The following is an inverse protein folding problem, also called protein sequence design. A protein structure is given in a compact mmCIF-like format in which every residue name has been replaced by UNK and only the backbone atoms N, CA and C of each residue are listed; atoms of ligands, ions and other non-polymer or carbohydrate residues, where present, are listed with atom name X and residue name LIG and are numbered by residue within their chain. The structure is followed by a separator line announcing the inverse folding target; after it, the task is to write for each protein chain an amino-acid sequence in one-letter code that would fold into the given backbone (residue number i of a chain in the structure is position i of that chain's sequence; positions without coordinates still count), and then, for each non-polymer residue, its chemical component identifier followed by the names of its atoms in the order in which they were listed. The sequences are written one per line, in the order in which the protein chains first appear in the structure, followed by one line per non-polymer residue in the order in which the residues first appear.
data_IF_882844913921
#
_entry.id   IF_882844913921
#
_cell.length_a   1.000
_cell.length_b   1.000
_cell.length_c   1.000
_cell.angle_alpha   90.00
_cell.angle_beta   90.00
_cell.angle_gamma   90.00
#
_symmetry.space_group_name_H-M   'P 1'
#
loop_
_entity.id
_entity.type
_entity.pdbx_description
1 polymer ?
#
# COMPACT_ATOMS: atom_id res chain seq x y z
N UNK A 1 -7.70 -1.71 0.57
CA UNK A 1 -7.25 -2.74 1.94
C UNK A 1 -5.58 -1.78 1.38
N UNK A 2 -5.03 -1.98 2.47
CA UNK A 2 -3.32 -1.17 2.48
C UNK A 2 -1.96 -2.67 2.27
N UNK A 3 -2.70 -3.49 2.09
CA UNK A 3 -1.75 -4.89 1.50
C UNK A 3 -0.68 -4.77 0.21
N UNK A 4 0.54 -4.85 0.29
CA UNK A 4 1.10 -4.81 -0.87
C UNK A 4 0.71 -5.44 -1.85
N UNK A 5 0.75 -4.58 -3.25
CA UNK A 5 0.43 -5.25 -4.58
C UNK A 5 1.12 -6.37 -4.99
N UNK A 6 0.16 -7.11 -5.52
CA UNK A 6 0.78 -8.09 -6.31
C UNK A 6 1.40 -8.12 -7.77
N UNK A 7 2.49 -8.85 -7.60
CA UNK A 7 2.94 -9.16 -8.96
C UNK A 7 4.57 -9.16 -9.54
N UNK A 8 4.90 -9.95 -9.77
CA UNK A 8 6.75 -10.09 -10.36
C UNK A 8 6.96 -8.79 -11.18
N UNK A 9 6.53 -7.68 -11.82
CA UNK A 9 6.76 -6.35 -11.94
C UNK A 9 6.76 -5.49 -11.11
N UNK A 10 6.40 -5.66 -10.13
CA UNK A 10 6.55 -4.33 -9.08
C UNK A 10 6.87 -4.72 -7.75
N UNK A 11 8.32 -5.86 -7.48
CA UNK A 11 8.34 -6.71 -7.00
C UNK A 11 7.64 -6.69 -5.97
N UNK A 12 6.10 -6.82 -6.25
CA UNK A 12 4.74 -7.37 -4.88
C UNK A 12 5.37 -8.13 -4.28
N UNK A 13 4.45 -8.24 -2.69
CA UNK A 13 4.72 -8.93 -2.00
C UNK A 13 3.86 -10.45 -2.33
N UNK A 14 4.53 -11.45 -1.53
CA UNK A 14 3.76 -13.12 -1.54
C UNK A 14 2.68 -12.69 -0.98
N UNK A 15 1.68 -13.82 -1.45
CA UNK A 15 0.25 -14.27 -1.28
C UNK A 15 0.49 -14.81 0.23
N UNK A 16 0.44 -14.66 1.50
CA UNK A 16 0.17 -15.47 2.42
C UNK A 16 -1.57 -15.75 3.15
N UNK A 17 -1.99 -17.40 2.41
CA UNK A 17 -3.34 -17.13 2.24
C UNK A 17 -3.75 -18.35 3.62
N UNK A 18 -4.86 -18.71 3.62
CA UNK A 18 -5.63 -19.53 4.36
C UNK A 18 -4.87 -20.61 4.93
N UNK A 19 -4.44 -21.46 3.90
CA UNK A 19 -3.69 -22.66 4.29
C UNK A 19 -2.42 -22.57 5.04
N UNK A 20 -1.67 -21.15 4.77
CA UNK A 20 -0.61 -20.97 5.37
C UNK A 20 -1.02 -20.45 6.49
N UNK A 21 -1.79 -19.78 7.14
CA UNK A 21 -2.76 -19.51 8.13
C UNK A 21 -2.45 -20.89 9.49
N UNK A 22 -3.29 -21.76 8.50
CA UNK A 22 -3.26 -22.94 9.45
C UNK A 22 -2.36 -23.53 9.54
N UNK A 23 -1.32 -23.66 8.57
CA UNK A 23 0.09 -24.41 9.13
C UNK A 23 0.60 -23.76 10.27
N UNK A 24 0.51 -22.34 10.51
CA UNK A 24 1.00 -21.24 11.56
C UNK A 24 0.72 -21.36 12.99
N UNK A 25 -0.80 -21.89 12.75
CA UNK A 25 -1.85 -22.11 14.07
C UNK A 25 -1.82 -23.21 14.39
N UNK A 26 -1.47 -24.36 13.23
CA UNK A 26 -1.14 -25.37 14.04
C UNK A 26 -0.25 -25.94 14.38
N UNK A 27 0.98 -24.99 14.17
CA UNK A 27 2.50 -24.63 14.93
C UNK A 27 2.74 -23.95 16.38
N UNK A 28 1.16 -23.51 16.39
CA UNK A 28 1.29 -22.49 17.66
C UNK A 28 2.42 -21.52 17.44
N UNK A 29 2.46 -20.93 16.25
CA UNK A 29 3.73 -19.55 16.27
C UNK A 29 2.52 -18.60 16.17
N UNK A 30 1.91 -18.46 17.23
CA UNK A 30 1.27 -17.02 17.33
C UNK A 30 2.21 -15.47 16.52
N UNK A 31 2.92 -15.53 17.53
CA UNK A 31 3.84 -14.21 17.00
C UNK A 31 4.37 -14.08 15.42
N UNK A 32 4.66 -14.84 15.47
CA UNK A 32 4.77 -15.23 13.82
C UNK A 32 3.94 -14.69 12.49
N UNK A 33 2.29 -15.30 13.52
CA UNK A 33 1.14 -15.21 12.23
C UNK A 33 0.79 -13.57 12.79
N UNK A 34 0.80 -13.08 13.55
CA UNK A 34 0.87 -11.75 14.13
C UNK A 34 1.37 -10.95 13.06
N UNK A 35 2.68 -11.25 13.05
CA UNK A 35 3.48 -10.34 12.72
C UNK A 35 3.21 -10.41 11.27
N UNK A 36 2.90 -11.12 10.47
CA UNK A 36 2.57 -11.73 9.54
C UNK A 36 1.29 -10.68 8.76
N UNK A 37 0.36 -11.17 9.53
CA UNK A 37 -1.32 -10.13 9.45
C UNK A 37 -1.31 -9.03 9.40
N UNK A 38 -0.22 -7.95 10.37
CA UNK A 38 0.29 -6.87 10.83
C UNK A 38 1.22 -6.04 10.47
N UNK A 39 2.37 -5.91 11.05
CA UNK A 39 3.79 -4.78 10.63
C UNK A 39 4.21 -5.62 9.27
N UNK A 40 4.23 -6.42 8.89
CA UNK A 40 4.21 -7.17 6.69
C UNK A 40 3.19 -7.10 6.16
N UNK A 41 2.16 -6.68 6.61
CA UNK A 41 1.13 -6.46 5.66
C UNK A 41 0.31 -5.33 5.59
N UNK A 42 -0.11 -4.78 6.37
CA UNK A 42 -1.57 -4.17 6.76
C UNK A 42 -1.94 -3.19 7.80
N UNK A 43 -0.73 -3.24 8.52
CA UNK A 43 -0.11 -2.21 9.22
C UNK A 43 0.08 -0.95 9.24
N UNK A 44 -0.03 0.41 8.69
CA UNK A 44 0.51 1.47 7.88
C UNK A 44 1.80 1.61 8.75
N UNK A 45 0.95 2.44 9.93
CA UNK A 45 1.94 2.61 11.11
C UNK A 45 3.01 1.47 11.81
N UNK A 46 2.56 0.66 11.82
CA UNK A 46 3.58 -0.41 12.11
C UNK A 46 4.33 -0.78 11.47
N UNK A 47 4.48 -0.75 10.15
CA UNK A 47 5.28 -0.76 9.08
C UNK A 47 6.23 0.12 9.23
N UNK A 48 5.99 1.36 9.25
CA UNK A 48 6.60 2.44 9.60
C UNK A 48 7.83 2.37 10.98
N UNK A 49 7.54 2.34 11.58
CA UNK A 49 7.62 1.76 13.09
C UNK A 49 8.62 0.94 13.50
N UNK A 50 8.85 -0.39 12.99
CA UNK A 50 9.04 -1.60 12.32
C UNK A 50 10.29 -1.39 11.63
N UNK A 51 9.93 -0.60 10.31
CA UNK A 51 11.11 -0.84 9.71
C UNK A 51 12.33 0.19 10.38
N UNK A 52 12.22 1.75 10.98
CA UNK A 52 12.75 2.89 11.73
C UNK A 52 13.54 1.51 12.91
N UNK A 53 12.69 0.70 13.87
CA UNK A 53 13.60 -0.06 14.62
C UNK A 53 14.57 -1.05 14.16
N UNK A 54 14.22 -1.33 13.03
CA UNK A 54 15.18 -2.24 12.50
C UNK A 54 15.99 -1.57 11.97
N UNK A 55 16.06 -0.59 11.42
CA UNK A 55 17.14 0.02 11.34
C UNK A 55 18.14 0.70 12.18
N UNK A 56 17.60 1.03 13.55
CA UNK A 56 18.57 1.35 14.85
C UNK A 56 18.77 0.30 15.83
N UNK A 57 18.28 -1.03 15.17
CA UNK A 57 18.62 -1.80 15.93
C UNK A 57 17.93 -2.24 17.59
N UNK A 58 16.54 -1.63 17.38
CA UNK A 58 15.86 -1.38 18.42
C UNK A 58 15.29 -3.12 18.69
N UNK A 59 14.12 -2.82 19.47
CA UNK A 59 12.76 -4.33 19.31
C UNK A 59 11.74 -3.79 18.64
N UNK A 60 11.31 -4.78 18.29
CA UNK A 60 10.44 -4.08 17.09
C UNK A 60 8.81 -3.73 18.04
N UNK A 61 8.71 -2.54 17.59
CA UNK A 61 6.89 -2.16 18.40
C UNK A 61 5.80 -2.75 18.47
N UNK A 62 5.05 -3.45 19.56
CA UNK A 62 3.60 -4.19 19.52
C UNK A 62 2.99 -3.66 18.50
N UNK A 63 2.40 -4.74 17.44
CA UNK A 63 1.74 -4.29 16.44
C UNK A 63 0.22 -3.73 16.58
N UNK A 64 -0.10 -2.60 15.86
CA UNK A 64 -1.43 -2.26 16.31
C UNK A 64 -3.01 -3.22 15.17
N UNK A 65 -3.90 -2.28 15.22
CA UNK A 65 -5.21 -2.88 14.53
C UNK A 65 -4.57 -2.66 13.29
N UNK A 66 -4.58 -3.93 11.95
CA UNK A 66 -4.72 -3.52 11.05
C UNK A 66 -6.30 -2.74 10.19
N UNK A 67 -5.64 -2.01 9.36
CA UNK A 67 -6.71 -1.67 8.29
C UNK A 67 -7.38 -2.56 7.65
N UNK A 68 -7.57 -3.42 7.16
CA UNK A 68 -8.43 -4.34 6.83
C UNK A 68 -9.42 -4.52 7.64
N UNK A 69 -9.02 -4.87 8.87
CA UNK A 69 -10.00 -4.92 10.30
C UNK A 69 -11.22 -3.72 10.39
N UNK A 70 -10.60 -2.59 10.18
CA UNK A 70 -11.66 -0.98 10.07
C UNK A 70 -11.95 -1.21 9.10
N UNK A 71 -11.78 -1.44 7.65
CA UNK A 71 -12.26 -1.45 6.43
C UNK A 71 -13.41 -2.26 6.86
N UNK A 72 -13.77 -3.29 7.31
CA UNK A 72 -14.43 -4.34 7.70
C UNK A 72 -15.89 -3.93 8.41
N UNK A 73 -15.44 -3.51 9.44
CA UNK A 73 -16.03 -2.19 10.30
C UNK A 73 -17.24 -1.64 9.79
N UNK A 74 -16.84 -0.59 8.65
CA UNK A 74 -17.21 0.40 8.22
C UNK A 74 -17.75 -0.15 6.93
N UNK A 75 -17.76 -1.51 6.18
CA UNK A 75 -18.64 -1.98 5.39
C UNK A 75 -19.38 -3.06 6.01
N UNK A 76 -19.33 -3.00 7.56
CA UNK A 76 -20.73 -3.63 7.82
C UNK A 76 -21.37 -2.73 8.37
N UNK A 77 -21.00 -1.57 8.99
CA UNK A 77 -21.75 -0.44 9.05
C UNK A 77 -22.45 0.28 7.59
N UNK A 78 -21.78 0.32 7.03
CA UNK A 78 -22.44 0.76 5.69
C UNK A 78 -23.59 0.13 5.30
N UNK A 79 -24.02 -1.52 5.83
CA UNK A 79 -25.03 -2.18 5.18
C UNK A 79 -26.32 -1.92 6.28
N UNK A 80 -25.93 -0.79 7.10
CA UNK A 80 -26.96 -0.63 8.36
C UNK A 80 -26.43 -1.20 9.76
N UNK A 81 -25.79 -2.19 9.79
CA UNK A 81 -25.19 -3.37 11.07
C UNK A 81 -24.69 -1.86 11.90
N UNK A 82 -25.51 -2.20 13.02
CA UNK A 82 -24.27 -1.47 14.70
C UNK A 82 -23.43 -2.39 14.90
N UNK A 83 -22.42 -2.43 14.27
CA UNK A 83 -21.00 -2.57 14.86
C UNK A 83 -20.20 -2.39 16.10
N UNK A 84 -19.77 -2.67 17.24
CA UNK A 84 -19.06 -1.73 18.16
C UNK A 84 -18.12 -3.16 18.51
N UNK A 85 -16.87 -2.26 19.00
CA UNK A 85 -15.93 -3.00 19.97
C UNK A 85 -16.05 -2.19 21.31
N UNK A 86 -16.13 -3.25 22.05
CA UNK A 86 -16.16 -3.49 23.37
C UNK A 86 -14.98 -3.94 24.19
N UNK A 87 -14.39 -2.42 25.42
CA UNK A 87 -13.17 -3.45 26.19
C UNK A 87 -13.87 -4.39 27.61
N UNK A 88 -13.07 -4.62 28.24
CA UNK A 88 -13.72 -5.26 29.29
C UNK A 88 -14.50 -5.19 30.03
N UNK A 89 -14.43 -4.00 30.12
CA UNK A 89 -15.64 -3.12 30.84
C UNK A 89 -17.06 -2.90 30.53
N UNK A 90 -17.42 -3.10 28.97
CA UNK A 90 -18.47 -2.75 28.13
C UNK A 90 -18.36 -1.38 27.77
N UNK A 91 -16.52 -0.51 27.81
CA UNK A 91 -16.81 0.60 27.21
C UNK A 91 -16.68 0.19 25.54
N UNK A 92 -17.03 1.13 24.93
CA UNK A 92 -17.02 1.10 23.65
C UNK A 92 -15.54 1.96 22.75
N UNK A 93 -15.15 1.28 22.27
CA UNK A 93 -12.95 1.45 21.41
C UNK A 93 -13.45 2.39 20.47
N UNK A 94 -13.24 3.66 20.12
CA UNK A 94 -13.19 4.21 19.23
C UNK A 94 -12.15 3.87 18.20
N UNK A 95 -12.25 3.05 16.93
CA UNK A 95 -11.32 2.70 15.94
C UNK A 95 -11.28 4.14 15.30
N UNK A 96 -9.72 5.01 15.64
CA UNK A 96 -9.36 5.61 14.51
C UNK A 96 -8.86 5.65 13.43
N UNK A 97 -9.25 6.86 12.60
CA UNK A 97 -9.05 6.68 10.76
C UNK A 97 -7.81 6.94 10.56
N UNK A 98 -7.02 5.95 9.63
CA UNK A 98 -5.76 6.31 9.26
C UNK A 98 -5.43 7.92 9.20
N UNK A 99 -6.22 8.67 9.25
CA UNK A 99 -5.06 10.50 8.82
C UNK A 99 -5.21 10.83 9.87
N UNK A 100 -5.83 10.62 11.22
CA UNK A 100 -5.49 10.71 12.36
C UNK A 100 -4.37 9.84 13.02
N UNK A 101 -4.44 8.80 12.86
CA UNK A 101 -3.50 7.96 13.31
C UNK A 101 -1.40 8.63 12.61
N UNK A 102 -1.61 8.76 11.15
CA UNK A 102 -0.90 9.29 10.49
C UNK A 102 -0.62 10.69 11.37
N UNK A 103 -1.27 11.57 11.64
CA UNK A 103 -0.89 12.70 12.48
C UNK A 103 -0.50 12.59 13.34
N UNK A 104 -0.71 11.46 14.41
CA UNK A 104 -0.50 11.91 15.50
C UNK A 104 1.23 10.99 15.69
N UNK A 105 1.32 10.09 14.65
CA UNK A 105 2.20 9.22 14.49
C UNK A 105 3.84 10.53 13.62
N UNK A 106 2.88 11.12 13.06
CA UNK A 106 4.29 12.86 11.70
C UNK A 106 4.92 13.19 13.17
N UNK A 107 3.86 14.06 14.71
CA UNK A 107 4.11 14.60 15.65
C UNK A 107 5.22 13.71 16.46
N UNK A 108 4.89 12.43 16.71
CA UNK A 108 5.39 11.44 17.27
C UNK A 108 7.42 11.56 16.97
N UNK A 109 7.29 11.43 15.67
CA UNK A 109 8.46 10.93 14.87
C UNK A 109 9.54 12.41 14.92
N UNK A 110 8.82 13.75 15.22
CA UNK A 110 9.69 15.34 15.57
C UNK A 110 10.20 14.91 13.62
N UNK A 111 8.68 14.71 13.30
CA UNK A 111 9.26 15.32 11.65
C UNK A 111 9.03 16.46 11.83
N UNK A 112 10.63 17.40 11.75
CA UNK A 112 10.43 18.75 11.41
C UNK A 112 10.33 19.15 9.80
N UNK A 113 8.96 19.57 9.55
CA UNK A 113 8.69 20.05 8.63
C UNK A 113 9.25 21.47 9.44
N UNK A 114 10.68 21.72 8.64
CA UNK A 114 10.52 23.03 8.89
C UNK A 114 9.98 23.97 8.22
N UNK A 115 8.88 24.88 9.13
CA UNK A 115 7.95 25.52 8.55
C UNK A 115 8.18 26.40 7.04
N UNK A 116 7.75 25.45 6.49
CA UNK A 116 7.62 26.11 4.73
C UNK A 116 7.74 27.73 4.70
N UNK A 117 8.35 28.60 4.39
CA UNK A 117 8.03 29.97 4.32
C UNK A 117 6.74 30.05 3.51
N UNK A 118 5.77 31.01 3.91
CA UNK A 118 4.87 30.74 3.65
C UNK A 118 5.22 32.68 2.14
N UNK A 119 5.04 31.51 0.61
CA UNK A 119 5.41 32.30 -0.04
C UNK A 119 3.91 32.75 -0.09
N UNK A 120 4.59 34.38 0.04
CA UNK A 120 3.00 35.26 -0.47
C UNK A 120 2.78 35.03 -1.78
N UNK A 121 1.48 34.69 -2.11
CA UNK A 121 1.13 34.72 -3.31
C UNK A 121 1.14 35.86 -3.73
N UNK A 122 1.97 36.70 -5.23
CA UNK A 122 1.35 38.01 -5.56
C UNK A 122 -0.12 38.27 -5.86
N UNK A 123 -0.70 39.39 -5.35
CA UNK A 123 -2.23 39.62 -5.50
C UNK A 123 -2.33 39.43 -7.23
N UNK A 124 -3.11 38.69 -7.73
CA UNK A 124 -3.47 38.64 -9.41
C UNK A 124 -3.99 39.73 -9.21
N UNK A 125 -4.05 40.28 -10.46
CA UNK A 125 -3.89 41.31 -11.32
C UNK A 125 -5.49 41.61 -11.29
N UNK A 126 -6.70 42.34 -10.78
CA UNK A 126 -7.94 42.48 -11.28
C UNK A 126 -8.17 42.74 -12.80
N UNK A 127 -8.20 41.50 -13.79
CA UNK A 127 -8.63 41.96 -15.36
C UNK A 127 -10.06 42.14 -15.55
N UNK A 128 -10.67 43.28 -15.42
CA UNK A 128 -11.57 43.69 -16.16
C UNK A 128 -11.45 44.37 -17.10
N UNK A 129 -11.90 43.18 -18.03
CA UNK A 129 -13.38 43.80 -19.24
C UNK A 129 -13.45 43.00 -20.59
N UNK A 130 -14.39 42.15 -20.98
CA UNK A 130 -15.11 42.19 -22.07
C UNK A 130 -14.30 41.57 -23.62
N UNK A 131 -14.91 40.55 -23.67
CA UNK A 131 -14.92 40.19 -25.28
C UNK A 131 -16.26 38.49 -25.10
N UNK A 132 -17.30 39.20 -25.91
CA UNK A 132 -18.41 38.48 -26.83
C UNK A 132 -18.44 36.82 -26.44
N UNK A 133 -19.90 36.39 -26.31
CA UNK A 133 -20.46 35.21 -26.59
C UNK A 133 -20.39 34.78 -28.35
N UNK A 134 -19.19 33.53 -28.25
CA UNK A 134 -19.20 32.66 -29.32
C UNK A 134 -19.78 31.43 -29.10
N UNK A 135 -20.67 31.18 -29.79
CA UNK A 135 -21.44 30.27 -29.59
C UNK A 135 -20.46 29.18 -30.80
N UNK A 136 -19.78 27.83 -30.54
CA UNK A 136 -19.17 27.42 -31.79
C UNK A 136 -19.96 25.86 -31.81
N UNK A 137 -20.75 25.55 -32.36
CA UNK A 137 -21.21 24.07 -32.85
C UNK A 137 -20.48 23.04 -32.68
N UNK A 138 -21.42 22.22 -32.09
CA UNK A 138 -20.64 20.55 -31.77
C UNK A 138 -21.06 19.95 -32.70
N UNK A 139 -19.88 19.62 -33.87
CA UNK A 139 -20.03 18.36 -35.30
C UNK A 139 -18.84 17.32 -34.74
N UNK A 140 -19.36 16.33 -35.03
CA UNK A 140 -19.06 14.80 -34.79
C UNK A 140 -18.30 14.10 -35.27
N UNK A 141 -17.12 13.39 -35.04
CA UNK A 141 -16.21 12.26 -35.71
C UNK A 141 -15.43 12.81 -36.36
N UNK A 142 -13.84 12.26 -36.08
CA UNK A 142 -13.81 11.01 -36.12
C UNK A 142 -12.26 10.40 -35.78
N UNK A 143 -11.66 9.50 -34.74
CA UNK A 143 -10.38 8.94 -34.75
C UNK A 143 -10.23 7.83 -35.57
N UNK A 144 -8.94 8.23 -36.18
CA UNK A 144 -8.04 7.42 -37.12
C UNK A 144 -7.50 6.04 -36.08
N UNK A 145 -8.00 4.44 -36.57
CA UNK A 145 -7.20 3.66 -36.26
C UNK A 145 -5.73 3.07 -36.46
N UNK A 146 -4.99 3.09 -35.21
CA UNK A 146 -3.25 3.25 -35.77
C UNK A 146 -2.68 1.88 -35.59
N UNK A 147 -2.83 0.88 -36.31
CA UNK A 147 -2.50 0.02 -36.40
C UNK A 147 -1.24 -0.06 -37.17
N UNK A 148 -0.19 -1.27 -36.09
CA UNK A 148 1.08 -1.59 -36.42
C UNK A 148 2.29 -1.04 -37.68
N UNK A 149 3.08 -0.66 -37.18
CA UNK A 149 4.93 -1.23 -37.79
C UNK A 149 5.86 -1.61 -36.71
N UNK A 150 5.92 -2.81 -36.63
CA UNK A 150 7.10 -2.99 -35.86
C UNK A 150 8.23 -2.98 -36.99
N UNK A 151 9.08 -2.22 -36.22
CA UNK A 151 10.35 -2.21 -37.13
C UNK A 151 11.27 -3.06 -36.53
N UNK A 152 11.96 -3.79 -37.35
CA UNK A 152 12.97 -5.25 -37.00
C UNK A 152 14.30 -4.55 -36.82
N UNK A 153 15.19 -4.67 -35.71
CA UNK A 153 16.14 -4.52 -35.65
C UNK A 153 17.02 -5.42 -34.61
N UNK A 154 18.37 -6.12 -35.43
CA UNK A 154 18.97 -7.60 -35.44
C UNK A 154 19.91 -7.22 -34.02
N UNK A 155 20.18 -8.59 -33.76
CA UNK A 155 21.78 -8.76 -32.77
C UNK A 155 21.61 -9.03 -31.28
N UNK A 156 21.69 -10.66 -30.51
CA UNK A 156 22.60 -11.16 -30.20
C UNK A 156 22.32 -12.31 -30.31
N UNK A 157 23.61 -12.94 -30.05
CA UNK A 157 23.56 -14.23 -30.34
C UNK A 157 23.26 -15.14 -29.01
N UNK A 158 22.59 -15.54 -28.03
CA UNK A 158 22.60 -16.01 -27.02
C UNK A 158 23.06 -18.00 -27.42
N UNK A 159 24.00 -17.90 -27.61
CA UNK A 159 24.57 -19.62 -27.63
C UNK A 159 23.97 -20.44 -26.70
N UNK A 160 24.00 -21.78 -27.54
CA UNK A 160 23.67 -23.25 -27.07
C UNK A 160 24.58 -23.42 -25.69
N UNK A 161 23.69 -23.72 -24.79
CA UNK A 161 24.57 -24.01 -23.74
C UNK A 161 23.94 -25.15 -23.17
N UNK A 162 25.12 -26.28 -23.31
CA UNK A 162 24.56 -28.17 -23.02
C UNK A 162 24.46 -27.99 -21.92
N UNK A 163 23.01 -28.84 -20.87
CA UNK A 163 23.17 -28.82 -19.40
C UNK A 163 23.56 -29.92 -19.06
N UNK A 164 24.36 -30.43 -18.73
CA UNK A 164 25.40 -31.19 -17.86
C UNK A 164 24.61 -32.00 -16.56
N UNK A 165 23.81 -32.87 -16.73
CA UNK A 165 23.27 -33.65 -15.50
C UNK A 165 23.99 -34.09 -14.55
N UNK A 166 24.08 -33.46 -13.41
CA UNK A 166 25.31 -33.84 -12.08
C UNK A 166 24.18 -34.63 -10.99
N UNK A 167 24.34 -35.92 -11.31
CA UNK A 167 23.96 -37.20 -10.28
C UNK A 167 24.63 -36.60 -8.95
N UNK A 168 23.53 -37.06 -8.10
CA UNK A 168 23.26 -37.14 -6.64
C UNK A 168 24.21 -37.96 -5.94
N UNK A 169 25.38 -37.72 -5.91
CA UNK A 169 26.35 -38.64 -4.96
C UNK A 169 25.74 -38.52 -3.62
N UNK A 170 24.79 -39.74 -3.59
CA UNK A 170 24.78 -40.16 -1.75
C UNK A 170 26.86 -40.28 -1.10
N UNK A 171 26.51 -39.34 0.22
CA UNK A 171 27.63 -39.36 0.83
C UNK A 171 27.58 -40.41 2.72
N UNK A 172 28.39 -40.76 2.77
CA UNK A 172 28.45 -41.91 3.74
C UNK A 172 28.06 -41.96 4.97
#
# INVERSE_FOLDING_TARGET
TQQPLGGKAQFGGQRFGEMEVWALEAYGAAYTLQEILTVKSDDVIGRVKTYEAIVKGENVPEPGVPESFKVLIKELQSLGLDVKVLAEDDQEIEIKEIDEDVMDTGKELELLVPEAPVLEHPEEPEDEEDAEDGEIDADEEELPDREHEIAAGEGDELGDFPFEEEEAKELP
#
